data_IF_286795062893
#
_entry.id   IF_286795062893
#
_cell.length_a   1.000
_cell.length_b   1.000
_cell.length_c   1.000
_cell.angle_alpha   90.00
_cell.angle_beta   90.00
_cell.angle_gamma   90.00
#
_symmetry.space_group_name_H-M   'P 1'
#
loop_
_entity.id
_entity.type
_entity.pdbx_description
1 polymer ?
#
# COMPACT_ATOMS: atom_id res chain seq x y z
N UNK A 1 57.62 -6.02 18.36
CA UNK A 1 55.99 -6.91 17.70
C UNK A 1 55.53 -5.27 17.23
N UNK A 2 55.88 -5.17 16.02
CA UNK A 2 55.80 -4.12 15.10
C UNK A 2 54.03 -4.33 14.15
N UNK A 3 53.34 -3.80 14.26
CA UNK A 3 52.50 -3.92 13.51
C UNK A 3 52.45 -3.13 12.12
N UNK A 4 52.89 -3.30 11.45
CA UNK A 4 53.15 -2.51 10.43
C UNK A 4 51.94 -1.92 9.82
N UNK A 5 52.62 -0.45 9.63
CA UNK A 5 51.29 0.53 9.21
C UNK A 5 49.86 -0.38 8.18
N UNK A 6 50.82 -0.55 7.24
CA UNK A 6 50.00 -1.65 6.14
C UNK A 6 48.77 -2.42 6.48
N UNK A 7 49.19 -3.37 7.60
CA UNK A 7 47.53 -3.54 8.34
C UNK A 7 46.88 -2.93 9.04
N UNK A 8 47.38 -1.83 9.75
CA UNK A 8 45.98 -0.90 10.03
C UNK A 8 45.49 -0.11 8.80
N UNK A 9 45.98 0.00 8.04
CA UNK A 9 45.45 0.83 7.03
C UNK A 9 44.67 0.03 6.38
N UNK A 10 45.06 -1.59 5.65
CA UNK A 10 43.78 -2.56 5.43
C UNK A 10 43.22 -2.51 6.52
N UNK A 11 43.02 -2.63 7.67
CA UNK A 11 41.49 -2.96 8.91
C UNK A 11 41.19 -1.69 8.34
N UNK A 12 41.49 -0.51 8.21
CA UNK A 12 41.07 1.10 8.02
C UNK A 12 40.02 0.68 6.95
N UNK A 13 40.35 0.23 5.58
CA UNK A 13 39.44 0.49 4.58
C UNK A 13 38.21 -0.70 4.73
N UNK A 14 38.81 -2.04 5.04
CA UNK A 14 38.04 -3.09 5.18
C UNK A 14 36.45 -2.33 6.00
N UNK A 15 37.34 -2.04 7.32
CA UNK A 15 36.02 -1.26 7.77
C UNK A 15 34.85 -0.48 7.19
N UNK A 16 35.81 0.78 6.64
CA UNK A 16 34.99 1.83 5.96
C UNK A 16 34.05 0.83 4.19
N UNK A 17 34.63 0.21 3.88
CA UNK A 17 34.08 -0.99 3.27
C UNK A 17 32.18 -1.67 3.49
N UNK A 18 33.02 -2.23 4.76
CA UNK A 18 31.81 -2.81 5.64
C UNK A 18 30.57 -1.73 6.54
N UNK A 19 30.67 -0.73 6.46
CA UNK A 19 30.20 0.08 6.92
C UNK A 19 29.14 0.94 5.59
N UNK A 20 30.24 0.96 4.72
CA UNK A 20 29.39 1.84 3.69
C UNK A 20 28.56 0.10 2.81
N UNK A 21 28.27 -0.73 2.83
CA UNK A 21 27.18 -1.89 2.44
C UNK A 21 26.55 -2.30 3.74
N UNK A 22 27.04 -1.58 4.90
CA UNK A 22 25.70 -2.18 5.45
C UNK A 22 24.80 -0.82 5.61
N UNK A 23 25.40 0.42 5.55
CA UNK A 23 23.85 1.86 4.75
C UNK A 23 23.75 1.44 3.82
N UNK A 24 23.78 0.92 2.78
CA UNK A 24 23.30 0.58 1.50
C UNK A 24 22.77 -0.39 1.61
N UNK A 25 22.28 -1.53 2.89
CA UNK A 25 21.53 -2.69 2.78
C UNK A 25 20.22 -2.25 3.72
N UNK A 26 20.85 -0.54 5.00
CA UNK A 26 19.98 -0.53 5.89
C UNK A 26 18.89 0.68 5.45
N UNK A 27 19.36 1.39 4.20
CA UNK A 27 18.06 2.04 3.48
C UNK A 27 17.26 1.31 2.70
N UNK A 28 17.46 0.14 2.09
CA UNK A 28 16.76 -0.62 1.39
C UNK A 28 16.05 -1.14 2.43
N UNK A 29 16.42 -1.61 3.33
CA UNK A 29 15.54 -2.36 4.18
C UNK A 29 14.21 -1.68 5.21
N UNK A 30 14.99 -0.27 5.74
CA UNK A 30 14.22 0.57 5.99
C UNK A 30 12.96 0.80 5.21
N UNK A 31 12.79 1.15 3.86
CA UNK A 31 11.91 1.08 2.80
C UNK A 31 11.16 0.04 2.66
N UNK A 32 12.29 -1.21 2.38
CA UNK A 32 10.67 -2.34 2.37
C UNK A 32 10.12 -2.72 3.41
N UNK A 33 10.52 -2.33 4.99
CA UNK A 33 9.55 -2.57 6.19
C UNK A 33 8.48 -1.60 6.90
N UNK A 34 8.88 -0.36 5.86
CA UNK A 34 8.18 1.08 5.91
C UNK A 34 6.56 0.23 4.98
N UNK A 35 7.22 0.37 3.91
CA UNK A 35 6.03 -0.29 2.97
C UNK A 35 5.64 -1.51 3.37
N UNK A 36 5.94 -2.42 3.64
CA UNK A 36 5.14 -3.60 4.31
C UNK A 36 4.57 -3.32 5.19
N UNK A 37 4.75 -2.70 6.06
CA UNK A 37 4.22 -2.31 7.71
C UNK A 37 2.52 -1.63 7.25
N UNK A 38 2.98 -0.62 6.10
CA UNK A 38 1.36 0.33 5.45
C UNK A 38 1.05 -0.52 4.98
N UNK A 39 1.19 -1.30 3.77
CA UNK A 39 0.65 -2.46 2.81
C UNK A 39 -0.35 -3.34 4.51
N UNK A 40 0.18 -3.70 4.78
CA UNK A 40 -0.58 -4.62 6.58
C UNK A 40 -1.89 -4.20 6.68
N UNK A 41 -1.34 -2.58 7.04
CA UNK A 41 -2.59 -1.92 7.57
C UNK A 41 -3.89 -1.43 6.60
N UNK A 42 -3.31 -1.17 5.49
CA UNK A 42 -4.11 -0.69 4.41
C UNK A 42 -4.77 -2.05 4.53
N UNK A 43 -4.34 -2.95 4.28
CA UNK A 43 -4.86 -4.69 3.69
C UNK A 43 -5.93 -5.12 4.78
N UNK A 44 -6.07 -4.58 6.60
CA UNK A 44 -6.61 -4.65 7.26
C UNK A 44 -8.15 -3.56 6.42
N UNK A 45 -7.62 -2.36 7.10
CA UNK A 45 -8.32 -1.38 6.54
C UNK A 45 -9.66 -2.24 5.49
N UNK A 46 -8.94 -1.88 4.50
CA UNK A 46 -9.79 -2.43 3.31
C UNK A 46 -10.52 -3.66 2.95
N UNK A 47 -10.14 -5.04 4.22
CA UNK A 47 -10.91 -5.78 3.95
C UNK A 47 -12.29 -5.50 5.10
N UNK A 48 -12.31 -5.03 6.13
CA UNK A 48 -12.68 -4.34 6.73
C UNK A 48 -13.81 -2.94 5.82
N UNK A 49 -13.81 -2.20 5.36
CA UNK A 49 -14.45 -1.52 4.21
C UNK A 49 -15.08 -2.31 3.34
N UNK A 50 -14.35 -3.60 3.45
CA UNK A 50 -15.32 -4.46 1.86
C UNK A 50 -16.49 -5.01 2.34
N UNK A 51 -16.07 -5.31 3.47
CA UNK A 51 -17.26 -6.44 4.66
C UNK A 51 -18.63 -5.09 4.46
N UNK A 52 -18.68 -3.85 5.22
CA UNK A 52 -19.25 -2.73 5.40
C UNK A 52 -19.95 -2.53 3.56
N UNK A 53 -19.66 -2.64 2.93
CA UNK A 53 -19.64 -1.90 1.62
C UNK A 53 -20.58 -2.89 0.94
N UNK A 54 -20.62 -4.42 1.40
CA UNK A 54 -21.73 -5.38 1.04
C UNK A 54 -23.30 -4.63 1.47
N UNK A 55 -23.05 -3.38 1.62
CA UNK A 55 -24.80 -3.40 2.72
C UNK A 55 -24.59 -1.59 2.42
N UNK A 56 -24.46 -1.26 1.76
CA UNK A 56 -23.50 0.32 1.43
C UNK A 56 -25.26 0.90 1.88
N UNK A 57 -26.30 0.81 1.65
CA UNK A 57 -27.06 1.34 2.52
C UNK A 57 -27.22 1.69 3.70
N UNK A 58 -27.26 0.79 4.49
CA UNK A 58 -26.97 0.49 5.95
C UNK A 58 -25.06 1.30 6.73
N UNK A 59 -24.95 0.92 5.84
CA UNK A 59 -23.43 1.59 6.27
C UNK A 59 -22.71 2.50 5.30
N UNK A 60 -23.34 3.32 5.04
CA UNK A 60 -22.48 4.24 3.73
C UNK A 60 -21.65 5.24 4.60
N UNK A 61 -21.82 5.98 5.11
CA UNK A 61 -21.01 6.62 6.44
C UNK A 61 -19.81 5.66 6.99
N UNK A 62 -20.39 4.48 7.45
CA UNK A 62 -18.85 3.73 7.61
C UNK A 62 -18.05 3.84 6.60
N UNK A 63 -18.51 3.65 5.17
CA UNK A 63 -17.81 2.91 4.38
C UNK A 63 -16.92 4.65 3.76
N UNK A 64 -17.76 5.58 3.94
CA UNK A 64 -17.42 6.78 3.34
C UNK A 64 -15.87 7.20 4.75
N UNK A 65 -16.19 7.00 6.46
CA UNK A 65 -15.44 7.06 7.21
C UNK A 65 -14.01 6.11 6.65
N UNK A 66 -14.23 4.97 6.35
CA UNK A 66 -12.78 3.66 6.50
C UNK A 66 -12.63 3.94 4.99
N UNK A 67 -13.15 4.77 4.08
CA UNK A 67 -12.80 4.82 2.85
C UNK A 67 -11.65 5.97 2.97
N UNK A 68 -11.85 7.23 3.80
CA UNK A 68 -11.55 8.16 3.77
C UNK A 68 -10.16 7.80 4.43
N UNK A 69 -10.12 7.27 5.54
CA UNK A 69 -9.01 6.73 7.00
C UNK A 69 -7.43 5.87 6.01
N UNK A 70 -8.65 5.06 5.01
CA UNK A 70 -7.58 4.49 3.93
C UNK A 70 -6.22 5.31 3.44
N UNK A 71 -6.68 6.72 3.06
CA UNK A 71 -5.68 7.98 2.17
C UNK A 71 -4.56 7.95 3.19
N UNK A 72 -4.71 7.94 4.39
CA UNK A 72 -3.30 8.62 5.62
C UNK A 72 -2.50 7.72 4.94
N UNK A 73 -2.54 5.93 5.25
CA UNK A 73 -1.81 5.11 4.93
C UNK A 73 -1.41 4.61 3.33
N UNK A 74 -2.50 5.06 2.67
CA UNK A 74 -2.20 5.17 1.42
C UNK A 74 -1.21 6.02 1.23
N UNK A 75 -1.44 7.38 1.27
CA UNK A 75 -0.01 8.24 1.13
C UNK A 75 1.23 7.98 1.31
N UNK A 76 1.34 7.16 2.30
CA UNK A 76 2.35 6.16 3.35
C UNK A 76 2.98 5.14 2.15
N UNK A 77 2.43 4.04 1.73
CA UNK A 77 2.23 3.36 0.59
C UNK A 77 2.70 3.61 -0.43
N UNK A 78 2.57 4.70 -0.67
CA UNK A 78 2.68 5.39 -2.53
C UNK A 78 4.01 6.22 -2.35
N UNK A 79 4.66 7.03 -1.50
CA UNK A 79 5.38 7.98 -0.80
C UNK A 79 6.59 6.34 -0.77
N UNK A 80 6.30 5.28 -0.48
CA UNK A 80 7.55 4.22 0.17
C UNK A 80 7.77 3.58 -1.08
N UNK A 81 6.89 3.32 -1.91
CA UNK A 81 7.29 2.84 -3.47
C UNK A 81 7.39 3.54 -4.64
N UNK A 82 7.06 4.87 -4.84
CA UNK A 82 7.38 6.07 -4.96
C UNK A 82 8.82 6.49 -5.15
N UNK A 83 9.52 6.49 -3.90
CA UNK A 83 11.47 6.64 -3.39
C UNK A 83 11.72 5.45 -3.67
N UNK A 84 11.40 4.12 -3.64
CA UNK A 84 12.20 2.72 -4.17
C UNK A 84 12.89 3.35 -5.96
N UNK A 85 11.11 3.44 -6.72
CA UNK A 85 11.37 3.71 -8.28
C UNK A 85 12.35 4.78 -8.13
N UNK A 86 12.16 5.92 -7.94
CA UNK A 86 12.52 7.25 -8.43
C UNK A 86 14.29 6.89 -8.10
N UNK A 87 14.67 6.39 -6.52
CA UNK A 87 16.08 5.76 -6.34
C UNK A 87 16.55 5.17 -7.41
N UNK A 88 15.92 3.94 -7.56
CA UNK A 88 16.47 2.76 -9.16
C UNK A 88 16.32 3.38 -10.32
N UNK A 89 15.48 4.53 -10.80
CA UNK A 89 16.30 5.32 -12.04
C UNK A 89 17.17 6.03 -11.80
N UNK A 90 17.19 6.45 -10.95
CA UNK A 90 18.26 7.50 -10.49
C UNK A 90 19.63 7.22 -10.28
N UNK A 91 19.44 5.94 -10.51
CA UNK A 91 20.71 4.69 -10.22
C UNK A 91 21.38 4.98 -8.79
N UNK A 92 21.11 4.72 -8.10
CA UNK A 92 21.08 5.03 -6.44
C UNK A 92 21.65 3.29 -5.88
N UNK A 93 22.83 3.29 -5.83
CA UNK A 93 23.70 2.06 -6.22
C UNK A 93 22.92 1.05 -5.22
N UNK A 94 22.55 1.19 -3.72
CA UNK A 94 21.79 0.87 -2.70
C UNK A 94 20.59 -0.33 -3.42
N UNK A 95 19.60 0.74 -4.04
CA UNK A 95 18.56 -0.03 -4.98
C UNK A 95 18.92 -0.78 -6.45
N UNK A 96 19.99 -0.46 -7.07
CA UNK A 96 20.15 -0.92 -8.35
C UNK A 96 20.75 -2.24 -7.86
N UNK A 97 21.97 -2.69 -7.07
CA UNK A 97 22.37 -3.88 -6.30
C UNK A 97 21.00 -4.58 -5.86
N UNK A 98 20.38 -3.94 -5.36
CA UNK A 98 19.42 -4.60 -4.97
C UNK A 98 18.42 -5.35 -6.07
N UNK A 99 18.28 -4.86 -7.59
CA UNK A 99 17.85 -6.06 -8.29
C UNK A 99 16.20 -4.87 -8.39
N UNK A 100 15.93 -4.83 -10.00
CA UNK A 100 14.49 -4.46 -10.33
C UNK A 100 13.45 -4.64 -10.18
N UNK A 101 12.24 -4.22 -9.84
CA UNK A 101 11.08 -5.51 -9.36
C UNK A 101 10.73 -6.15 -9.81
N UNK A 102 9.82 -7.00 -10.19
CA UNK A 102 9.38 -8.43 -10.83
C UNK A 102 8.67 -7.19 -12.43
N UNK A 103 8.72 -7.84 -13.23
CA UNK A 103 8.61 -6.89 -14.67
C UNK A 103 6.93 -7.04 -14.72
N UNK A 104 6.05 -8.23 -14.21
CA UNK A 104 4.47 -8.26 -13.93
C UNK A 104 4.10 -7.57 -13.33
N UNK A 105 4.69 -7.03 -11.94
CA UNK A 105 4.01 -6.13 -10.85
C UNK A 105 4.29 -4.71 -11.36
N UNK A 106 5.60 -4.73 -12.17
CA UNK A 106 5.57 -3.31 -12.73
C UNK A 106 4.98 -2.74 -13.78
N UNK A 107 4.55 -3.83 -14.41
CA UNK A 107 3.12 -3.60 -15.86
C UNK A 107 1.99 -3.33 -14.96
N UNK A 108 1.54 -3.80 -13.78
CA UNK A 108 0.72 -3.97 -13.32
C UNK A 108 0.28 -2.29 -12.65
N UNK A 109 1.40 -2.22 -11.68
CA UNK A 109 1.49 -0.65 -11.15
C UNK A 109 0.80 0.38 -11.55
N UNK A 110 0.92 0.91 -12.75
CA UNK A 110 0.88 1.90 -13.52
C UNK A 110 -0.57 2.29 -13.31
N UNK A 111 -1.29 1.00 -13.91
CA UNK A 111 -3.33 0.64 -13.84
C UNK A 111 -3.36 0.43 -12.06
N UNK A 112 -2.80 -0.32 -11.55
CA UNK A 112 -2.94 0.07 -10.38
C UNK A 112 -3.43 1.69 -9.48
N UNK A 113 -2.34 1.95 -9.76
CA UNK A 113 -2.04 3.70 -8.82
C UNK A 113 -3.11 4.73 -9.48
N UNK A 114 -3.65 4.25 -11.15
CA UNK A 114 -4.40 4.86 -11.44
C UNK A 114 -5.95 4.88 -11.02
N UNK A 115 -6.48 3.55 -10.95
CA UNK A 115 -7.76 3.28 -10.78
C UNK A 115 -7.47 3.72 -9.12
N UNK A 116 -6.53 3.43 -8.22
CA UNK A 116 -6.74 3.76 -7.14
C UNK A 116 -7.06 4.91 -6.95
N UNK A 117 -6.17 6.62 -7.68
CA UNK A 117 -6.48 7.61 -7.25
C UNK A 117 -7.71 7.70 -7.96
N UNK A 118 -8.46 7.26 -8.66
CA UNK A 118 -9.45 7.78 -9.27
C UNK A 118 -10.73 7.35 -8.45
N UNK A 119 -10.58 5.78 -7.94
CA UNK A 119 -11.42 5.24 -6.44
C UNK A 119 -11.64 6.51 -5.23
N UNK A 120 -9.97 6.72 -4.54
CA UNK A 120 -10.34 7.36 -3.49
C UNK A 120 -10.54 9.03 -4.15
N UNK A 121 -9.96 9.72 -5.52
CA UNK A 121 -10.57 11.36 -5.79
C UNK A 121 -12.48 11.35 -5.78
N UNK A 122 -12.87 9.99 -6.42
CA UNK A 122 -13.99 10.23 -6.77
C UNK A 122 -15.04 9.67 -5.53
N UNK A 123 -13.86 9.25 -5.14
CA UNK A 123 -14.92 9.10 -3.29
C UNK A 123 -14.74 10.51 -2.64
N UNK A 124 -13.70 11.20 -2.37
CA UNK A 124 -13.48 11.94 -2.22
C UNK A 124 -14.70 13.20 -2.62
N UNK A 125 -14.71 13.70 -3.89
CA UNK A 125 -15.40 14.31 -4.69
C UNK A 125 -17.15 14.28 -3.92
N UNK A 126 -17.65 12.55 -3.73
CA UNK A 126 -19.00 12.54 -3.66
C UNK A 126 -19.03 12.63 -2.40
N UNK A 127 -18.29 12.73 -1.59
CA UNK A 127 -18.39 13.30 0.17
C UNK A 127 -18.38 14.68 0.65
N UNK A 128 -17.75 15.27 -0.61
CA UNK A 128 -17.81 16.32 -0.29
C UNK A 128 -19.27 16.83 -0.96
N UNK A 129 -19.75 16.61 -1.96
CA UNK A 129 -21.10 17.33 -2.66
C UNK A 129 -21.93 17.12 -1.74
N UNK A 130 -22.40 15.37 -1.08
CA UNK A 130 -23.29 15.60 -0.10
C UNK A 130 -24.15 15.34 -0.88
N UNK A 131 -24.73 15.47 -2.34
CA UNK A 131 -25.74 14.96 -2.86
C UNK A 131 -25.42 13.79 -3.67
N UNK A 132 -26.60 12.74 -3.91
CA UNK A 132 -26.43 11.99 -5.08
C UNK A 132 -26.44 11.94 -6.35
N UNK A 133 -26.92 13.41 -6.57
CA UNK A 133 -27.52 13.94 -8.45
C UNK A 133 -26.03 13.62 -9.43
N UNK A 134 -25.01 13.97 -8.37
CA UNK A 134 -23.61 13.39 -9.47
C UNK A 134 -23.59 12.12 -10.35
N UNK A 135 -24.48 11.61 -11.20
CA UNK A 135 -24.52 10.46 -11.39
C UNK A 135 -23.49 10.07 -12.35
N UNK A 136 -22.33 10.80 -12.61
CA UNK A 136 -21.59 10.53 -12.99
C UNK A 136 -20.04 10.44 -12.55
N UNK A 137 -19.76 10.79 -11.76
CA UNK A 137 -18.81 10.28 -10.24
C UNK A 137 -19.01 9.48 -9.67
N UNK A 138 -20.06 9.18 -9.29
CA UNK A 138 -20.75 8.10 -8.67
C UNK A 138 -20.65 6.35 -9.80
N UNK A 139 -20.32 6.83 -11.22
CA UNK A 139 -20.55 5.54 -11.59
C UNK A 139 -18.58 5.45 -12.05
N UNK A 140 -18.26 6.76 -11.90
CA UNK A 140 -16.64 6.97 -12.04
C UNK A 140 -16.03 5.94 -10.73
N UNK A 141 -16.60 6.32 -9.53
CA UNK A 141 -16.35 5.83 -7.87
C UNK A 141 -16.78 4.19 -8.65
N UNK A 142 -18.05 3.95 -8.95
CA UNK A 142 -18.27 2.57 -8.91
C UNK A 142 -17.73 1.87 -9.63
N UNK A 143 -17.48 2.30 -10.79
CA UNK A 143 -16.55 2.11 -12.15
C UNK A 143 -15.37 1.21 -11.79
N UNK A 144 -14.72 2.25 -11.13
CA UNK A 144 -13.29 1.96 -11.00
C UNK A 144 -13.04 0.83 -9.34
N UNK A 145 -13.62 1.01 -8.14
CA UNK A 145 -13.73 0.03 -7.88
C UNK A 145 -13.87 -1.63 -8.28
N UNK A 146 -14.85 -1.68 -9.52
CA UNK A 146 -15.04 -3.03 -9.87
C UNK A 146 -13.97 -3.68 -10.46
N UNK A 147 -13.49 -2.40 -11.67
CA UNK A 147 -11.34 -2.58 -12.11
C UNK A 147 -10.86 -2.60 -11.18
N UNK A 148 -10.72 -2.10 -9.91
CA UNK A 148 -9.57 -2.06 -9.04
C UNK A 148 -9.54 -3.55 -8.53
N UNK A 149 -10.51 -4.29 -8.20
CA UNK A 149 -10.66 -5.31 -7.08
C UNK A 149 -10.06 -6.20 -7.53
N UNK A 150 -10.31 -6.66 -9.03
CA UNK A 150 -8.97 -7.83 -10.07
C UNK A 150 -7.89 -7.39 -10.04
N UNK A 151 -7.38 -5.86 -10.18
CA UNK A 151 -6.05 -5.63 -9.63
C UNK A 151 -5.35 -5.85 -8.95
N UNK A 152 -6.08 -5.47 -7.55
CA UNK A 152 -5.23 -5.25 -6.26
C UNK A 152 -5.69 -7.11 -6.05
N UNK A 153 -6.63 -7.48 -5.65
CA UNK A 153 -6.36 -9.20 -5.34
C UNK A 153 -5.30 -9.76 -5.84
N UNK A 154 -4.62 -9.93 -7.36
CA UNK A 154 -3.73 -9.88 -8.06
C UNK A 154 -2.53 -9.53 -6.89
N UNK A 155 -2.39 -8.25 -7.02
CA UNK A 155 -1.11 -7.75 -5.91
C UNK A 155 -1.01 -8.36 -4.32
N UNK A 156 -2.19 -8.59 -4.02
CA UNK A 156 -1.84 -9.03 -2.57
C UNK A 156 -1.37 -10.31 -3.04
N UNK A 157 -2.52 -11.30 -3.80
CA UNK A 157 -1.70 -12.44 -4.06
C UNK A 157 -0.08 -12.57 -3.96
N UNK A 158 0.35 -11.76 -4.70
CA UNK A 158 1.96 -11.84 -5.16
C UNK A 158 2.16 -10.96 -3.95
N UNK A 159 2.10 -11.13 -2.99
CA UNK A 159 2.68 -10.45 -1.88
C UNK A 159 2.25 -11.18 -0.62
N UNK A 160 1.35 -11.63 -1.07
CA UNK A 160 0.56 -12.50 0.50
C UNK A 160 1.99 -13.26 1.43
N UNK A 161 2.55 -13.78 0.81
CA UNK A 161 3.82 -14.48 1.99
C UNK A 161 5.02 -13.89 2.51
N UNK A 162 5.12 -12.66 1.10
CA UNK A 162 6.38 -11.76 1.64
C UNK A 162 5.70 -10.71 3.02
N UNK A 163 5.02 -10.09 2.73
CA UNK A 163 4.46 -8.85 3.57
C UNK A 163 4.40 -9.52 5.32
N UNK A 164 3.87 -10.73 5.53
CA UNK A 164 3.67 -11.50 6.81
C UNK A 164 4.88 -11.94 7.47
N UNK A 165 6.05 -13.05 6.27
CA UNK A 165 7.28 -12.93 6.84
C UNK A 165 8.20 -11.90 7.02
N UNK A 166 8.32 -10.85 6.55
CA UNK A 166 8.81 -9.73 6.56
C UNK A 166 8.71 -8.85 8.11
N UNK A 167 7.20 -8.70 8.27
CA UNK A 167 6.75 -8.42 9.32
C UNK A 167 7.35 -9.60 10.80
N UNK A 168 6.83 -10.79 10.63
CA UNK A 168 7.51 -11.41 11.64
C UNK A 168 8.92 -11.71 12.12
N UNK A 169 9.97 -11.59 11.02
CA UNK A 169 11.29 -11.33 11.38
C UNK A 169 11.66 -10.12 11.61
N UNK A 170 10.92 -9.02 11.61
CA UNK A 170 11.03 -7.81 12.64
C UNK A 170 10.82 -7.79 13.68
N UNK A 171 9.80 -8.50 13.92
CA UNK A 171 9.10 -9.02 15.26
C UNK A 171 9.92 -9.58 16.06
N UNK A 172 10.16 -11.02 15.57
CA UNK A 172 11.58 -11.75 16.23
C UNK A 172 12.53 -11.68 16.53
N UNK A 173 13.19 -10.00 15.82
CA UNK A 173 14.83 -9.81 16.46
C UNK A 173 14.46 -9.15 17.91
N UNK A 174 15.05 -9.45 18.77
CA UNK A 174 15.18 -9.02 19.94
C UNK A 174 15.55 -7.05 20.03
N UNK A 175 14.82 -7.09 20.56
CA UNK A 175 15.13 -4.88 20.43
C UNK A 175 16.25 -4.24 20.58
N UNK A 176 17.30 -4.85 21.41
CA UNK A 176 18.55 -5.01 20.90
C UNK A 176 19.70 -4.85 19.30
N UNK A 177 18.64 -5.91 18.61
CA UNK A 177 19.15 -6.25 17.53
C UNK A 177 18.08 -5.88 16.18
N UNK A 178 17.43 -4.82 16.53
CA UNK A 178 15.87 -4.50 15.72
C UNK A 178 17.10 -3.43 14.87
N UNK A 179 16.46 -3.53 13.33
CA UNK A 179 17.51 -2.26 12.82
C UNK A 179 16.67 -0.87 12.83
N UNK A 180 17.41 -0.18 12.89
CA UNK A 180 17.87 1.36 13.49
C UNK A 180 16.30 1.80 12.85
N UNK A 181 15.69 2.72 13.73
CA UNK A 181 14.28 3.22 12.60
C UNK A 181 13.43 2.24 13.03
N UNK A 182 12.59 1.45 13.93
CA UNK A 182 11.35 0.83 14.12
C UNK A 182 10.23 1.74 14.86
N UNK A 183 11.00 2.66 15.83
CA UNK A 183 10.35 3.87 15.97
C UNK A 183 9.80 4.81 15.05
N UNK A 184 10.31 5.05 14.17
CA UNK A 184 10.48 6.16 13.09
C UNK A 184 9.32 5.50 12.52
N UNK A 185 9.09 4.21 11.82
CA UNK A 185 8.88 3.53 10.73
C UNK A 185 7.01 3.72 11.93
N UNK A 186 7.00 3.03 12.88
CA UNK A 186 5.89 2.85 13.70
C UNK A 186 4.95 4.50 13.83
N UNK A 187 6.04 5.94 13.90
CA UNK A 187 5.32 6.97 14.14
C UNK A 187 4.83 7.11 12.51
N UNK A 188 5.55 7.53 11.85
CA UNK A 188 5.12 7.42 10.22
C UNK A 188 3.20 6.91 10.02
N UNK A 189 3.56 5.49 10.50
CA UNK A 189 2.32 4.49 9.99
C UNK A 189 1.10 5.69 11.19
N UNK A 190 1.36 5.25 12.44
CA UNK A 190 0.60 6.63 13.41
C UNK A 190 0.02 7.78 12.84
N UNK A 191 0.91 8.55 12.75
CA UNK A 191 0.80 10.24 12.24
C UNK A 191 -0.11 9.95 10.81
N UNK A 192 0.19 9.04 9.79
CA UNK A 192 -0.78 8.63 8.94
C UNK A 192 -2.10 8.41 8.97
N UNK A 193 -2.39 7.11 10.25
CA UNK A 193 -3.87 7.08 10.77
C UNK A 193 -4.38 8.29 11.60
N UNK A 194 -3.76 8.71 12.11
CA UNK A 194 -4.61 9.95 13.19
C UNK A 194 -4.74 10.93 12.07
N UNK A 195 -4.05 11.76 10.76
CA UNK A 195 -4.01 12.23 9.79
C UNK A 195 -5.06 11.89 9.50
N UNK A 196 -5.36 11.21 8.68
CA UNK A 196 -6.57 10.15 8.21
C UNK A 196 -7.97 9.63 8.96
N UNK A 197 -7.78 9.74 10.37
CA UNK A 197 -8.88 9.27 10.90
C UNK A 197 -9.51 11.09 11.00
N UNK A 198 -8.49 12.27 11.43
CA UNK A 198 -9.13 13.35 11.48
C UNK A 198 -9.91 13.74 10.13
N UNK A 199 -9.18 13.60 8.78
CA UNK A 199 -9.84 13.51 7.47
C UNK A 199 -11.47 12.84 7.45
N UNK A 200 -11.57 11.27 8.38
CA UNK A 200 -12.69 10.64 8.31
C UNK A 200 -13.75 11.35 8.98
N UNK A 201 -13.09 12.04 10.09
CA UNK A 201 -14.13 12.79 11.31
C UNK A 201 -14.81 13.96 10.54
N UNK A 202 -13.75 14.49 10.03
CA UNK A 202 -14.62 15.64 9.28
C UNK A 202 -15.19 15.80 8.30
N UNK A 203 -14.98 14.80 6.92
CA UNK A 203 -15.64 14.39 6.29
C UNK A 203 -16.79 13.56 6.13
N UNK A 204 -16.87 12.72 7.50
CA UNK A 204 -18.36 12.12 7.84
C UNK A 204 -18.76 13.18 8.35
N UNK A 205 -19.06 13.84 8.81
CA UNK A 205 -20.03 14.82 9.58
C UNK A 205 -20.60 15.58 8.24
N UNK A 206 -19.59 15.78 7.20
CA UNK A 206 -19.82 16.72 6.00
C UNK A 206 -21.10 15.80 5.13
N UNK A 207 -20.83 14.56 5.12
CA UNK A 207 -21.41 13.60 3.94
C UNK A 207 -22.75 13.00 5.04
N UNK A 208 -23.33 13.54 6.16
CA UNK A 208 -24.94 13.19 6.76
C UNK A 208 -26.45 13.33 5.82
N UNK A 209 -25.90 13.80 4.21
CA UNK A 209 -27.01 14.01 3.69
C UNK A 209 -26.97 12.60 2.69
N UNK A 210 -26.26 11.69 2.82
CA UNK A 210 -26.00 10.63 2.27
C UNK A 210 -27.27 9.48 2.90
N UNK A 211 -27.41 9.66 4.05
CA UNK A 211 -28.51 9.01 5.15
C UNK A 211 -30.02 8.86 4.44
N UNK A 212 -30.29 9.92 3.62
CA UNK A 212 -31.49 10.04 2.94
C UNK A 212 -31.48 9.65 1.86
N UNK A 213 -29.78 9.23 1.11
CA UNK A 213 -29.97 9.55 -0.60
C UNK A 213 -30.86 7.75 -0.84
N UNK A 214 -31.35 7.44 -1.81
CA UNK A 214 -31.63 6.37 -2.59
C UNK A 214 -31.30 5.67 -3.02
N UNK A 215 -30.20 4.99 -2.33
CA UNK A 215 -29.53 4.03 -2.95
C UNK A 215 -30.05 3.02 -3.56
N UNK A 216 -30.07 2.87 -4.91
CA UNK A 216 -30.96 1.59 -5.50
C UNK A 216 -30.16 0.87 -5.65
N UNK A 217 -30.51 -0.37 -5.97
CA UNK A 217 -30.15 -2.09 -5.83
C UNK A 217 -30.02 -2.17 -7.51
N UNK A 218 -29.47 -1.06 -8.24
CA UNK A 218 -29.84 -1.39 -9.50
C UNK A 218 -29.06 -1.88 -10.50
N UNK A 219 -27.31 -2.63 -10.10
CA UNK A 219 -26.42 -3.15 -10.88
C UNK A 219 -26.01 -4.24 -9.85
N UNK A 220 -25.97 -5.38 -10.20
CA UNK A 220 -25.25 -6.04 -9.37
C UNK A 220 -23.96 -5.94 -9.02
N UNK A 221 -24.17 -5.45 -7.58
CA UNK A 221 -22.89 -4.38 -6.73
C UNK A 221 -21.68 -4.25 -7.51
N UNK A 222 -21.16 -3.46 -7.81
CA UNK A 222 -20.23 -3.17 -8.51
C UNK A 222 -18.43 -3.87 -8.18
N UNK A 223 -19.05 -4.56 -6.62
CA UNK A 223 -18.13 -5.32 -5.46
C UNK A 223 -18.43 -6.71 -6.29
N UNK A 224 -19.56 -7.21 -6.64
CA UNK A 224 -20.10 -8.95 -7.01
C UNK A 224 -19.32 -9.54 -7.97
N UNK A 225 -19.21 -8.22 -9.28
CA UNK A 225 -18.69 -8.27 -10.61
C UNK A 225 -17.16 -7.92 -10.00
N UNK A 226 -16.55 -7.53 -9.27
CA UNK A 226 -15.37 -6.96 -8.95
C UNK A 226 -15.00 -8.84 -8.65
N UNK A 227 -15.59 -9.49 -7.66
CA UNK A 227 -15.11 -10.43 -7.20
C UNK A 227 -15.49 -11.55 -8.50
N UNK A 228 -16.52 -11.51 -9.21
CA UNK A 228 -16.62 -12.95 -9.86
C UNK A 228 -15.66 -12.26 -10.65
N UNK A 229 -14.60 -11.58 -11.07
CA UNK A 229 -13.50 -11.09 -12.24
C UNK A 229 -12.31 -11.41 -11.50
N UNK A 230 -12.24 -10.98 -10.24
CA UNK A 230 -10.96 -11.27 -9.62
C UNK A 230 -10.77 -12.66 -9.47
N UNK A 231 -11.30 -14.04 -9.28
CA UNK A 231 -11.35 -15.40 -9.63
C UNK A 231 -10.80 -15.40 -11.21
N UNK A 232 -11.48 -14.91 -12.33
CA UNK A 232 -10.70 -15.31 -13.44
C UNK A 232 -9.51 -14.58 -13.33
N UNK A 233 -9.11 -13.53 -13.00
CA UNK A 233 -7.87 -12.87 -12.80
C UNK A 233 -6.72 -13.41 -12.14
N UNK A 234 -6.84 -14.12 -10.66
CA UNK A 234 -6.43 -14.98 -10.05
C UNK A 234 -6.11 -15.85 -11.08
N UNK A 235 -6.72 -17.27 -11.42
CA UNK A 235 -6.54 -18.28 -12.39
C UNK A 235 -5.30 -18.04 -13.85
N UNK A 236 -6.08 -16.60 -14.52
CA UNK A 236 -4.81 -16.10 -15.41
C UNK A 236 -3.33 -15.91 -14.55
N UNK A 237 -3.13 -14.91 -13.43
CA UNK A 237 -2.34 -14.55 -12.86
C UNK A 237 -1.02 -15.50 -12.04
N UNK A 238 -2.16 -16.26 -11.31
CA UNK A 238 -0.78 -17.59 -10.75
C UNK A 238 -0.23 -18.11 -11.69
N UNK A 239 -0.24 -18.98 -12.43
CA UNK A 239 0.72 -19.49 -13.09
C UNK A 239 1.75 -18.44 -13.49
N UNK A 240 1.79 -17.16 -14.11
CA UNK A 240 2.64 -16.13 -14.44
C UNK A 240 3.28 -15.69 -13.57
N UNK A 241 2.69 -15.33 -12.22
CA UNK A 241 3.48 -15.12 -10.86
C UNK A 241 4.14 -16.74 -10.17
N UNK A 242 3.86 -17.54 -10.47
CA UNK A 242 4.35 -18.73 -10.17
C UNK A 242 5.83 -19.09 -10.59
N UNK A 243 6.07 -19.18 -12.19
CA UNK A 243 7.21 -19.10 -13.32
C UNK A 243 7.86 -17.91 -13.28
N UNK A 244 7.60 -17.13 -12.51
CA UNK A 244 8.58 -15.78 -12.49
C UNK A 244 9.15 -15.51 -10.92
N UNK A 245 9.34 -16.97 -10.25
CA UNK A 245 9.94 -16.71 -8.41
C UNK A 245 10.59 -18.31 -8.56
N UNK A 246 10.60 -19.26 -9.81
CA UNK A 246 11.91 -20.16 -9.66
C UNK A 246 12.47 -19.74 -11.10
#
# INVERSE_FOLDING_TARGET
MILTNSNIERRGISAERANAINRKRLVVLRNERLTALAAAVLLVLFLIDLVFTADLRKFILVHIFIGTLLAGPLVVKLASVGYRFFSYYSKSPAFVEKGPPNIWLRLLAPFLILLTATLFLSGLALALEGAPDNRLVFLIHAGSAALWLPLIVVHVYAHIRLVPRSLRKEWSQPSGMSVSGRVKRLRTTVISLIIGAIAAILLTAASTPWLHAPIQHGIPSPIILGVVVSIVGLFIAVPLLRNARD
#
